data_IF_486858493679
#
_entry.id   IF_486858493679
#
_cell.length_a   1.000
_cell.length_b   1.000
_cell.length_c   1.000
_cell.angle_alpha   90.00
_cell.angle_beta   90.00
_cell.angle_gamma   90.00
#
_symmetry.space_group_name_H-M   'P 1'
#
loop_
_entity.id
_entity.type
_entity.pdbx_description
1 polymer ?
#
# COMPACT_ATOMS: atom_id res chain seq x y z
N UNK A 1 22.45 -4.19 4.85
CA UNK A 1 20.88 -4.45 5.22
C UNK A 1 19.92 -4.39 4.37
N UNK A 2 19.03 -5.07 3.61
CA UNK A 2 18.03 -4.77 2.70
C UNK A 2 16.95 -3.88 3.49
N UNK A 3 16.79 -3.45 2.49
CA UNK A 3 15.98 -1.98 3.11
C UNK A 3 14.62 -2.80 2.70
N UNK A 4 12.94 -2.90 3.51
CA UNK A 4 12.11 -3.38 3.56
C UNK A 4 11.45 -2.15 2.83
N UNK A 5 10.46 -2.10 2.28
CA UNK A 5 9.77 -1.36 1.61
C UNK A 5 7.87 -1.88 2.34
N UNK A 6 7.37 -1.20 3.14
CA UNK A 6 5.45 -1.61 3.34
C UNK A 6 5.19 -1.09 2.32
N UNK A 7 4.14 -1.67 1.02
CA UNK A 7 3.46 -1.24 0.01
C UNK A 7 1.77 -0.91 1.09
N UNK A 8 1.49 -0.09 0.59
CA UNK A 8 -0.35 0.40 1.02
C UNK A 8 -1.14 0.56 -0.34
N UNK A 9 -1.82 -0.01 -0.58
CA UNK A 9 -2.46 0.46 -1.47
C UNK A 9 -4.36 -0.16 -1.13
N UNK A 10 -5.54 0.01 -2.03
CA UNK A 10 -6.49 -0.07 -2.41
C UNK A 10 -6.69 -1.71 -3.30
N UNK A 11 -7.38 -2.15 -2.59
CA UNK A 11 -7.50 -4.11 -3.06
C UNK A 11 -8.08 -4.08 -4.35
N UNK A 12 -8.78 -3.41 -5.15
CA UNK A 12 -9.20 -2.57 -6.45
C UNK A 12 -8.27 -2.52 -7.22
N UNK A 13 -7.12 -1.82 -6.91
CA UNK A 13 -6.21 -1.59 -7.87
C UNK A 13 -5.15 -2.83 -8.03
N UNK A 14 -5.16 -3.72 -6.78
CA UNK A 14 -4.88 -5.39 -6.83
C UNK A 14 -5.06 -5.95 -8.17
N UNK A 15 -6.57 -6.45 -7.18
CA UNK A 15 -7.67 -6.74 -9.18
C UNK A 15 -7.51 -6.22 -10.48
N UNK A 16 -7.34 -4.90 -10.54
CA UNK A 16 -7.08 -4.26 -11.75
C UNK A 16 -5.80 -4.96 -12.40
N UNK A 17 -5.08 -5.33 -11.61
CA UNK A 17 -3.44 -5.44 -11.65
C UNK A 17 -2.48 -4.24 -12.05
N UNK A 18 -2.97 -3.37 -11.56
CA UNK A 18 -1.85 -2.18 -11.69
C UNK A 18 -0.93 -1.85 -10.61
N UNK A 19 -1.31 -2.60 -9.42
CA UNK A 19 -0.55 -2.53 -8.03
C UNK A 19 0.33 -3.82 -8.36
N UNK A 20 0.10 -4.97 -8.87
CA UNK A 20 0.49 -6.44 -9.18
C UNK A 20 1.91 -6.14 -9.98
N UNK A 21 1.67 -4.88 -11.32
CA UNK A 21 2.65 -4.27 -11.94
C UNK A 21 4.08 -3.64 -10.99
N UNK A 22 3.55 -3.12 -10.05
CA UNK A 22 4.89 -3.10 -9.18
C UNK A 22 5.37 -3.52 -7.90
N UNK A 23 4.56 -4.61 -7.88
CA UNK A 23 4.60 -5.59 -7.15
C UNK A 23 5.91 -6.72 -7.71
N UNK A 24 5.46 -7.15 -8.74
CA UNK A 24 5.96 -7.97 -9.80
C UNK A 24 7.33 -7.56 -9.97
N UNK A 25 7.92 -5.76 -10.35
CA UNK A 25 9.08 -5.40 -10.44
C UNK A 25 10.08 -5.38 -9.11
N UNK A 26 9.07 -5.19 -8.26
CA UNK A 26 9.90 -5.54 -6.97
C UNK A 26 10.17 -6.72 -6.50
N UNK A 27 9.83 -7.95 -6.48
CA UNK A 27 9.98 -8.84 -6.19
C UNK A 27 11.22 -9.61 -7.34
N UNK A 28 10.79 -9.21 -8.13
CA UNK A 28 12.31 -9.51 -9.49
C UNK A 28 13.43 -9.41 -9.18
N UNK A 29 13.66 -8.49 -8.03
CA UNK A 29 15.44 -8.07 -7.50
C UNK A 29 15.60 -8.93 -6.41
N UNK A 30 16.36 -9.36 -6.98
CA UNK A 30 17.21 -10.09 -5.96
C UNK A 30 17.66 -9.89 -4.51
N UNK A 31 17.49 -8.64 -3.92
CA UNK A 31 17.94 -7.83 -3.00
C UNK A 31 16.98 -6.96 -2.12
N UNK A 32 15.90 -7.60 -2.57
CA UNK A 32 14.57 -6.51 -2.36
C UNK A 32 13.91 -7.17 -1.39
N UNK A 33 13.27 -7.26 -0.47
CA UNK A 33 12.10 -7.47 0.72
C UNK A 33 11.15 -6.63 0.65
N UNK A 34 9.90 -7.40 0.30
CA UNK A 34 8.44 -6.45 0.41
C UNK A 34 7.38 -6.95 2.02
N UNK A 35 7.16 -5.83 2.48
CA UNK A 35 5.85 -6.04 3.43
C UNK A 35 4.14 -5.11 3.13
N UNK A 36 3.44 -5.73 3.38
CA UNK A 36 2.11 -5.13 3.69
C UNK A 36 1.37 -5.70 2.21
N UNK A 37 1.85 -6.29 1.18
CA UNK A 37 1.39 -7.54 0.67
C UNK A 37 0.30 -8.50 1.06
N UNK A 38 -0.51 -8.45 1.75
CA UNK A 38 -1.10 -9.69 2.24
C UNK A 38 -1.69 -9.73 1.22
N UNK A 39 -2.05 -11.62 1.66
CA UNK A 39 -2.94 -12.35 0.87
C UNK A 39 -4.21 -11.84 0.70
N UNK A 40 -5.81 -12.16 0.18
CA UNK A 40 -6.53 -11.53 0.33
C UNK A 40 -7.13 -12.35 1.30
N UNK A 41 -7.21 -13.42 1.49
CA UNK A 41 -7.43 -14.21 2.56
C UNK A 41 -7.10 -14.27 4.13
N UNK A 42 -5.92 -13.47 4.02
CA UNK A 42 -5.25 -13.45 5.61
C UNK A 42 -5.69 -11.79 5.93
N UNK A 43 -6.19 -10.81 5.02
CA UNK A 43 -6.47 -9.65 4.82
C UNK A 43 -8.55 -9.94 5.22
N UNK A 44 -9.03 -10.79 4.51
CA UNK A 44 -10.30 -11.14 4.95
C UNK A 44 -10.73 -11.72 6.55
N UNK A 45 -9.86 -12.80 6.91
CA UNK A 45 -9.87 -13.25 7.76
C UNK A 45 -9.71 -12.55 9.10
N UNK A 46 -8.77 -11.42 8.86
CA UNK A 46 -8.25 -10.37 10.01
C UNK A 46 -9.38 -9.27 9.82
N UNK A 47 -10.30 -9.13 8.62
CA UNK A 47 -11.26 -8.54 9.12
C UNK A 47 -12.35 -8.82 10.11
N UNK A 48 -12.93 -10.68 9.55
CA UNK A 48 -14.24 -10.74 10.24
C UNK A 48 -13.38 -10.95 11.92
N UNK A 49 -12.16 -11.07 12.32
CA UNK A 49 -11.62 -11.02 13.75
C UNK A 49 -11.98 -9.65 14.00
N UNK A 50 -12.27 -8.46 13.44
CA UNK A 50 -12.44 -7.05 13.68
C UNK A 50 -11.72 -5.88 13.88
N UNK A 51 -10.92 -5.02 13.86
CA UNK A 51 -10.63 -3.95 13.27
C UNK A 51 -9.17 -3.55 14.53
N UNK A 52 -9.44 -4.68 15.46
CA UNK A 52 -8.19 -4.70 16.61
C UNK A 52 -7.23 -5.64 16.27
N UNK A 53 -7.63 -6.60 15.22
CA UNK A 53 -6.81 -7.38 14.74
C UNK A 53 -6.08 -6.99 13.55
N UNK A 54 -6.83 -6.50 12.90
CA UNK A 54 -6.50 -5.29 11.64
C UNK A 54 -5.40 -5.10 12.02
N UNK A 55 -5.13 -3.58 13.07
CA UNK A 55 -4.55 -3.08 13.50
C UNK A 55 -2.89 -3.39 13.70
N UNK A 56 -3.13 -4.74 14.79
CA UNK A 56 -1.96 -5.51 15.19
C UNK A 56 -1.51 -6.35 13.60
N UNK A 57 -2.37 -6.64 12.52
CA UNK A 57 -1.18 -7.16 11.63
C UNK A 57 -0.67 -5.99 10.83
N UNK A 58 -1.33 -5.22 10.54
CA UNK A 58 -0.64 -3.93 10.02
C UNK A 58 0.61 -3.64 10.79
N UNK A 59 0.78 -3.51 12.11
CA UNK A 59 1.95 -2.59 13.08
C UNK A 59 2.66 -4.11 12.73
N UNK A 60 2.53 -5.03 13.02
CA UNK A 60 3.14 -6.23 12.73
C UNK A 60 4.20 -6.11 11.68
N UNK A 61 3.40 -6.23 10.42
CA UNK A 61 4.27 -5.72 9.29
C UNK A 61 4.81 -4.29 9.03
N UNK A 62 4.41 -3.22 9.43
CA UNK A 62 5.29 -2.17 9.90
C UNK A 62 6.54 -2.34 9.86
N UNK A 63 6.92 -3.10 11.71
CA UNK A 63 7.38 -2.82 12.41
C UNK A 63 9.07 -3.32 11.70
N UNK A 64 9.16 -4.07 10.49
CA UNK A 64 10.61 -4.37 10.09
C UNK A 64 10.50 -3.80 8.51
N UNK A 65 10.00 -2.24 8.58
CA UNK A 65 10.12 -1.79 7.55
C UNK A 65 10.67 0.07 7.73
N UNK A 66 11.09 0.15 6.36
CA UNK A 66 12.18 2.00 6.92
C UNK A 66 11.18 2.95 6.21
N UNK A 67 10.71 2.36 4.77
CA UNK A 67 10.03 3.21 4.01
C UNK A 67 8.38 2.29 4.01
N UNK A 68 7.28 3.26 3.45
CA UNK A 68 5.93 2.93 2.90
C UNK A 68 5.90 3.43 1.69
N UNK A 69 5.10 2.76 0.84
CA UNK A 69 5.01 3.05 -0.73
C UNK A 69 3.54 3.13 -0.58
N UNK A 70 2.86 3.91 -0.84
CA UNK A 70 1.76 4.51 -1.34
C UNK A 70 1.12 4.35 -2.61
N UNK A 71 0.49 3.25 -3.18
CA UNK A 71 0.44 3.28 -4.60
C UNK A 71 -1.12 3.76 -4.72
N UNK A 72 -0.97 4.81 -5.36
CA UNK A 72 -1.96 5.78 -5.61
C UNK A 72 -2.93 5.78 -7.02
N UNK A 73 -4.02 5.12 -6.53
CA UNK A 73 -5.21 4.69 -7.95
C UNK A 73 -6.17 5.85 -7.46
N UNK A 74 -7.89 5.47 -8.03
CA UNK A 74 -8.60 6.77 -7.95
C UNK A 74 -8.85 7.00 -6.75
N UNK A 75 -9.46 5.59 -6.20
CA UNK A 75 -10.06 5.57 -4.74
C UNK A 75 -9.15 5.44 -3.72
N UNK A 76 -7.85 5.20 -3.60
CA UNK A 76 -7.13 5.09 -2.24
C UNK A 76 -6.75 6.05 -1.42
N UNK A 77 -7.26 7.26 -1.65
CA UNK A 77 -6.98 8.42 -0.50
C UNK A 77 -7.99 8.32 0.64
N UNK A 78 -9.53 7.34 0.06
CA UNK A 78 -10.91 7.11 0.46
C UNK A 78 -10.50 6.08 1.28
N UNK A 79 -9.52 5.56 1.55
CA UNK A 79 -9.72 4.17 2.50
C UNK A 79 -9.49 4.02 3.49
N UNK A 80 -10.18 3.99 4.62
CA UNK A 80 -9.90 4.26 6.05
C UNK A 80 -8.57 3.32 6.97
N UNK A 81 -8.26 1.90 6.10
CA UNK A 81 -6.99 1.55 6.41
C UNK A 81 -5.47 2.29 5.87
N UNK A 82 -5.81 2.47 4.45
CA UNK A 82 -4.50 3.52 3.91
C UNK A 82 -4.32 4.35 4.75
N UNK A 83 -5.39 5.04 5.07
CA UNK A 83 -5.24 6.58 5.67
C UNK A 83 -4.39 5.93 7.17
N UNK A 84 -4.37 4.50 7.92
CA UNK A 84 -4.57 3.82 9.23
C UNK A 84 -3.04 3.75 8.83
N UNK A 85 -2.09 3.29 7.66
CA UNK A 85 -0.96 3.03 7.70
C UNK A 85 -0.19 4.23 7.27
N UNK A 86 -0.61 4.76 6.53
CA UNK A 86 0.17 6.45 6.52
C UNK A 86 0.56 6.96 7.86
N UNK A 87 0.06 6.84 8.40
CA UNK A 87 -0.35 7.87 9.85
C UNK A 87 0.52 7.05 10.86
N UNK A 88 0.27 5.52 10.55
CA UNK A 88 1.23 4.68 11.29
C UNK A 88 2.49 4.46 11.32
N UNK A 89 2.90 4.97 9.89
CA UNK A 89 4.09 4.85 9.04
C UNK A 89 4.87 6.02 9.49
N UNK A 90 4.20 6.99 9.35
CA UNK A 90 4.46 8.36 10.23
C UNK A 90 5.13 8.38 11.21
N UNK A 91 4.57 8.13 12.49
CA UNK A 91 4.20 7.89 13.81
C UNK A 91 5.97 7.40 13.75
N UNK A 92 6.50 6.30 12.89
CA UNK A 92 7.18 5.31 13.14
C UNK A 92 8.54 5.60 12.52
N UNK A 93 8.68 6.38 12.05
CA UNK A 93 9.69 7.28 11.23
C UNK A 93 10.02 7.18 10.08
N UNK A 94 8.64 5.77 9.24
CA UNK A 94 9.29 5.60 8.13
C UNK A 94 9.37 6.82 7.15
N UNK A 95 10.18 6.48 6.01
CA UNK A 95 10.02 7.37 5.06
C UNK A 95 8.96 7.54 4.01
N UNK A 96 7.87 8.15 3.74
CA UNK A 96 6.88 8.26 2.91
C UNK A 96 7.02 8.45 1.29
N UNK A 97 6.27 7.79 0.84
CA UNK A 97 6.51 8.09 -0.62
C UNK A 97 4.94 7.66 -1.33
N UNK A 98 4.58 8.40 -2.22
CA UNK A 98 3.09 8.13 -3.09
C UNK A 98 3.75 7.56 -4.79
N UNK A 99 3.09 6.92 -5.07
CA UNK A 99 3.21 6.81 -6.78
C UNK A 99 1.88 6.22 -6.86
N UNK A 100 1.82 7.38 -8.03
CA UNK A 100 0.30 6.73 -9.27
C UNK A 100 0.42 5.71 -10.02
N UNK A 101 -0.48 4.84 -9.95
CA UNK A 101 -0.30 4.01 -10.61
C UNK A 101 -1.52 3.76 -11.66
N UNK A 102 -2.67 4.95 -11.83
CA UNK A 102 -3.39 5.05 -12.72
C UNK A 102 -2.53 5.10 -14.45
N UNK A 103 -1.57 5.54 -14.17
CA UNK A 103 -0.65 5.47 -15.85
C UNK A 103 -0.12 3.93 -16.01
N UNK A 104 -0.08 2.72 -15.53
CA UNK A 104 -0.41 1.64 -15.75
C UNK A 104 -1.84 1.02 -16.56
N UNK A 105 -1.53 0.10 -17.97
CA UNK A 105 -2.44 -0.45 -18.52
C UNK A 105 -3.36 -1.41 -17.12
N UNK A 106 -4.46 -1.35 -16.74
CA UNK A 106 -5.39 -2.60 -16.26
C UNK A 106 -5.64 -3.87 -16.94
N UNK A 107 -6.51 -4.37 -16.17
CA UNK A 107 -6.93 -5.68 -17.03
C UNK A 107 -7.65 -5.14 -18.35
N UNK A 108 -7.84 -4.04 -18.39
CA UNK A 108 -9.36 -3.29 -19.13
C UNK A 108 -8.23 -2.90 -20.40
N UNK A 109 -6.92 -2.80 -20.42
CA UNK A 109 -5.73 -2.43 -21.62
C UNK A 109 -5.88 -0.70 -21.49
N UNK A 110 -6.78 -0.19 -20.17
CA UNK A 110 -7.31 1.36 -20.18
C UNK A 110 -6.29 1.96 -19.38
N UNK A 111 -5.82 3.00 -19.45
CA UNK A 111 -5.18 4.44 -18.56
C UNK A 111 -6.76 5.07 -17.48
N UNK A 112 -6.10 5.52 -16.71
CA UNK A 112 -7.17 6.27 -15.49
C UNK A 112 -6.61 7.88 -15.39
N UNK A 113 -7.42 8.51 -15.20
CA UNK A 113 -6.90 9.79 -14.64
C UNK A 113 -6.12 9.38 -13.28
N UNK A 114 -4.92 10.50 -13.29
CA UNK A 114 -4.54 10.35 -11.62
C UNK A 114 -5.67 10.46 -10.73
N UNK A 115 -5.64 9.56 -9.62
CA UNK A 115 -6.17 9.69 -8.38
C UNK A 115 -5.78 10.73 -6.95
N UNK A 116 -6.58 10.92 -6.48
CA UNK A 116 -6.48 12.20 -5.48
C UNK A 116 -5.22 12.01 -4.25
N UNK A 117 -4.59 12.69 -4.43
CA UNK A 117 -3.35 12.46 -3.03
C UNK A 117 -3.69 12.09 -1.82
N UNK A 118 -3.46 11.15 -1.21
CA UNK A 118 -3.96 10.90 0.06
C UNK A 118 -2.87 10.59 1.38
N UNK A 119 -2.07 11.67 1.28
CA UNK A 119 -1.58 12.94 2.45
C UNK A 119 -2.12 13.56 2.38
N UNK A 120 -2.20 13.97 3.86
CA UNK A 120 -2.92 15.25 4.39
C UNK A 120 -2.38 16.47 3.47
N UNK A 121 -2.79 17.24 3.25
CA UNK A 121 -1.98 18.50 3.00
C UNK A 121 -1.78 19.06 3.97
N UNK A 122 -0.26 19.84 4.05
CA UNK A 122 0.57 19.92 4.98
C UNK A 122 0.28 21.43 5.27
N UNK A 123 -0.55 21.98 6.30
CA UNK A 123 -0.73 23.40 5.99
C UNK A 123 0.79 23.92 6.29
N UNK A 124 0.80 24.74 5.28
CA UNK A 124 1.67 26.12 5.14
C UNK A 124 1.20 27.06 5.82
#
# INVERSE_FOLDING_TARGET
MAKRVFFSFHYQDVIDFRANTVRNHWMTKSDREEAGFFDASVWEESEKKGDQALKRLINGALYNTSNTCVLVGSQTYLRPWVRYEIMKSFTRGNHLLGVHINCIKGKDQKLKALGPNPFPKTAK
#
